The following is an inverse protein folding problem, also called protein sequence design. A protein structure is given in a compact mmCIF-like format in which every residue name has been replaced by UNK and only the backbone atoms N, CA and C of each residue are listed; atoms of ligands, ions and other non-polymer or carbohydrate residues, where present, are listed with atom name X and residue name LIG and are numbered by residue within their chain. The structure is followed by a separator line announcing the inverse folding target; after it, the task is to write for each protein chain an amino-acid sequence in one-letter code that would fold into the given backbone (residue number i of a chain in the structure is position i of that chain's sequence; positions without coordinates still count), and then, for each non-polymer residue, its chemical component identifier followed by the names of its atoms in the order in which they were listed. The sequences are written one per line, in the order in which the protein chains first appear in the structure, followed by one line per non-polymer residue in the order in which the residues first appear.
data_IF_368558337673
#
_entry.id   IF_368558337673
#
_cell.length_a   1.000
_cell.length_b   1.000
_cell.length_c   1.000
_cell.angle_alpha   90.00
_cell.angle_beta   90.00
_cell.angle_gamma   90.00
#
_symmetry.space_group_name_H-M   'P 1'
#
loop_
_entity.id
_entity.type
_entity.pdbx_description
1 polymer ?
#
# COMPACT_ATOMS: atom_id res chain seq x y z
N UNK A 1 11.26 15.31 -10.23
CA UNK A 1 10.51 15.11 -8.76
C UNK A 1 9.26 15.02 -9.31
N UNK A 2 8.48 13.95 -8.33
CA UNK A 2 6.93 13.57 -8.29
C UNK A 2 6.61 13.72 -7.54
N UNK A 3 5.01 14.70 -7.39
CA UNK A 3 4.44 14.83 -6.10
C UNK A 3 2.74 13.93 -6.01
N UNK A 4 2.70 13.27 -5.01
CA UNK A 4 1.04 12.42 -5.39
C UNK A 4 0.55 13.14 -3.86
N UNK A 5 -1.04 13.34 -3.78
CA UNK A 5 -2.22 13.30 -2.90
C UNK A 5 -1.94 11.26 -2.49
N UNK A 6 -1.80 11.09 -1.50
CA UNK A 6 -1.53 9.72 -1.25
C UNK A 6 -3.22 9.74 0.14
N UNK A 7 -3.90 8.83 0.38
CA UNK A 7 -5.11 8.64 1.35
C UNK A 7 -5.19 7.21 1.95
N UNK A 8 -4.46 7.29 3.52
CA UNK A 8 -4.50 6.41 3.87
C UNK A 8 -5.92 6.09 4.83
N UNK A 9 -6.62 4.96 5.14
CA UNK A 9 -8.23 4.70 5.40
C UNK A 9 -7.28 3.60 6.58
N UNK A 10 -7.82 4.42 7.90
CA UNK A 10 -7.54 3.80 9.51
C UNK A 10 -8.97 4.04 10.38
N UNK A 11 -8.61 3.77 11.59
CA UNK A 11 -9.64 4.32 12.63
C UNK A 11 -9.09 5.18 12.92
N UNK A 12 -10.61 5.86 13.58
CA UNK A 12 -10.08 7.23 14.23
C UNK A 12 -8.93 7.62 15.51
N UNK A 13 -9.09 6.84 16.36
CA UNK A 13 -7.58 6.50 17.16
C UNK A 13 -5.99 6.20 17.08
N UNK A 14 -5.90 5.77 16.03
CA UNK A 14 -4.62 5.39 15.21
C UNK A 14 -4.70 6.36 14.29
N UNK A 15 -5.75 7.61 13.70
CA UNK A 15 -5.55 8.50 12.94
C UNK A 15 -5.02 10.28 13.80
N UNK A 16 -5.26 10.00 15.08
CA UNK A 16 -4.95 10.75 15.82
C UNK A 16 -3.44 10.63 16.40
N UNK A 17 -3.04 9.24 16.29
CA UNK A 17 -1.51 8.44 16.93
C UNK A 17 -0.85 9.02 15.77
N UNK A 18 -1.15 8.72 14.50
CA UNK A 18 -0.67 8.82 13.33
C UNK A 18 0.03 10.30 13.14
N UNK A 19 -0.62 11.85 13.71
CA UNK A 19 -1.15 12.87 13.03
C UNK A 19 0.09 13.30 14.36
N UNK A 20 0.12 13.09 15.36
CA UNK A 20 1.12 13.03 16.86
C UNK A 20 1.86 12.42 17.05
N UNK A 21 2.53 11.48 16.32
CA UNK A 21 4.17 10.93 15.95
C UNK A 21 4.47 10.96 14.17
N UNK A 22 3.86 9.37 13.91
CA UNK A 22 3.81 9.38 12.41
C UNK A 22 3.40 8.09 12.55
N UNK A 23 3.54 7.70 10.72
CA UNK A 23 2.71 6.38 10.30
C UNK A 23 3.86 4.71 10.43
N UNK A 24 3.06 3.96 11.83
CA UNK A 24 3.78 2.78 11.45
C UNK A 24 3.73 1.97 10.28
N UNK A 25 5.11 1.32 10.29
CA UNK A 25 5.15 0.77 8.71
C UNK A 25 4.70 -0.76 8.92
N UNK A 26 4.08 -1.12 7.58
CA UNK A 26 4.03 -2.41 6.89
C UNK A 26 5.08 -3.03 6.74
N UNK A 27 5.60 -3.97 7.70
CA UNK A 27 7.33 -4.91 7.90
C UNK A 27 6.86 -6.48 7.25
N UNK A 28 7.19 -7.08 6.36
CA UNK A 28 6.80 -8.57 5.64
C UNK A 28 7.25 -9.21 4.78
N UNK A 29 7.30 -10.31 4.45
CA UNK A 29 7.98 -11.13 3.24
C UNK A 29 6.84 -10.97 2.22
N UNK A 30 5.69 -10.74 2.86
CA UNK A 30 4.16 -11.04 2.00
C UNK A 30 3.18 -9.92 1.63
N UNK A 31 4.17 -8.60 1.98
CA UNK A 31 3.91 -7.15 1.55
C UNK A 31 3.36 -7.23 0.55
N UNK A 32 2.50 -6.39 0.14
CA UNK A 32 2.52 -6.19 -1.72
C UNK A 32 3.43 -5.67 -2.27
N UNK A 33 4.13 -4.73 -2.15
CA UNK A 33 5.15 -4.00 -2.97
C UNK A 33 6.22 -3.28 -2.12
N UNK A 34 6.38 -3.90 -1.15
CA UNK A 34 7.37 -3.77 -0.15
C UNK A 34 7.25 -3.37 1.39
N UNK A 35 8.00 -3.30 2.03
CA UNK A 35 7.62 -2.31 3.71
C UNK A 35 7.63 -0.98 3.39
N UNK A 36 6.64 -0.33 3.82
CA UNK A 36 6.24 0.53 4.60
C UNK A 36 4.48 1.18 4.37
N UNK A 37 4.31 2.49 4.32
CA UNK A 37 2.88 3.12 4.35
C UNK A 37 2.34 3.30 3.05
N UNK A 38 1.21 2.32 3.60
CA UNK A 38 0.28 2.48 2.21
C UNK A 38 -0.77 3.74 1.79
N UNK A 39 -0.90 3.97 0.43
CA UNK A 39 -1.87 4.76 0.21
C UNK A 39 -2.29 4.69 -1.12
N UNK A 40 -3.74 4.93 -0.96
CA UNK A 40 -4.39 4.80 -1.93
C UNK A 40 -4.21 6.68 -3.06
N UNK A 41 -3.56 6.23 -4.14
CA UNK A 41 -3.43 7.76 -5.14
C UNK A 41 -4.46 7.75 -6.56
N UNK A 42 -4.20 8.74 -6.74
CA UNK A 42 -4.86 8.89 -8.66
C UNK A 42 -4.34 8.20 -9.53
N UNK A 43 -5.36 7.13 -9.89
CA UNK A 43 -5.01 6.23 -11.03
C UNK A 43 -5.77 5.86 -11.58
N UNK A 44 -5.88 4.36 -11.49
CA UNK A 44 -7.27 4.01 -11.98
C UNK A 44 -8.55 4.62 -11.51
N UNK A 45 -8.71 4.94 -10.40
CA UNK A 45 -9.68 5.31 -9.52
C UNK A 45 -9.27 6.89 -9.40
N UNK A 46 -10.43 8.00 -9.97
CA UNK A 46 -10.33 9.34 -9.63
C UNK A 46 -10.56 9.69 -8.32
N UNK A 47 -11.10 8.62 -7.68
CA UNK A 47 -11.60 8.65 -6.00
C UNK A 47 -10.55 7.63 -4.61
N UNK A 48 -9.60 8.51 -4.75
CA UNK A 48 -8.50 7.13 -4.33
C UNK A 48 -8.91 7.48 -2.25
N UNK A 49 -9.36 9.02 -2.10
CA UNK A 49 -10.27 9.09 -0.73
C UNK A 49 -11.34 8.38 -0.60
N UNK A 50 -12.29 7.70 -1.58
CA UNK A 50 -13.27 6.97 -1.37
C UNK A 50 -12.88 5.84 -1.32
N UNK A 51 -11.82 5.15 -2.00
CA UNK A 51 -10.74 4.20 -1.56
C UNK A 51 -10.54 3.52 -0.24
N UNK A 52 -9.82 4.72 0.30
CA UNK A 52 -9.34 4.48 1.67
C UNK A 52 -10.61 4.67 2.72
N UNK A 53 -11.64 5.26 2.84
CA UNK A 53 -12.53 4.95 3.14
C UNK A 53 -13.47 3.85 2.93
N UNK A 54 -13.41 3.19 1.94
CA UNK A 54 -14.10 1.77 2.26
C UNK A 54 -13.35 0.87 2.47
N UNK A 55 -11.85 1.21 2.67
CA UNK A 55 -10.53 0.09 2.73
C UNK A 55 -10.94 0.42 4.50
N UNK A 56 -11.16 1.28 4.89
CA UNK A 56 -10.67 1.53 6.55
C UNK A 56 -12.50 0.89 6.90
N UNK A 57 -13.53 1.04 6.50
CA UNK A 57 -14.42 0.79 6.65
C UNK A 57 -14.81 -1.20 6.96
N UNK A 58 -14.13 -1.51 5.50
CA UNK A 58 -13.72 -3.11 5.68
C UNK A 58 -12.74 -3.92 6.51
N UNK A 59 -11.77 -3.06 6.66
CA UNK A 59 -10.87 -3.14 7.53
C UNK A 59 -11.10 -3.63 8.95
N UNK A 60 -12.70 -2.79 9.43
CA UNK A 60 -12.83 -2.72 10.73
C UNK A 60 -13.72 -4.15 11.01
N UNK A 61 -14.18 -4.69 10.48
CA UNK A 61 -14.81 -6.03 10.41
C UNK A 61 -13.72 -7.40 11.05
N UNK A 62 -13.86 -7.93 11.80
CA UNK A 62 -12.96 -9.09 12.42
C UNK A 62 -13.91 -10.22 12.05
N UNK A 63 -13.36 -11.02 11.46
CA UNK A 63 -13.99 -12.27 11.02
C UNK A 63 -14.42 -13.38 12.15
N UNK A 64 -13.33 -13.54 13.41
CA UNK A 64 -13.25 -14.63 14.25
C UNK A 64 -14.32 -13.75 15.52
N UNK A 65 -14.21 -12.62 15.80
CA UNK A 65 -15.01 -12.01 16.76
C UNK A 65 -16.14 -11.56 16.13
N UNK A 66 -16.45 -11.54 15.02
CA UNK A 66 -17.61 -11.28 14.20
C UNK A 66 -18.52 -9.85 14.80
N UNK A 67 -17.36 -8.68 14.53
CA UNK A 67 -17.90 -7.86 15.30
C UNK A 67 -16.66 -6.71 14.23
N UNK A 68 -17.16 -5.50 14.47
CA UNK A 68 -16.20 -4.09 13.95
C UNK A 68 -15.05 -4.16 15.00
N UNK A 69 -13.79 -4.01 15.11
CA UNK A 69 -12.59 -3.83 15.86
C UNK A 69 -12.66 -2.10 16.22
N UNK A 70 -13.44 -1.35 15.06
CA UNK A 70 -13.15 -0.28 15.67
C UNK A 70 -14.63 0.59 15.27
N UNK A 71 -15.37 1.42 15.94
CA UNK A 71 -16.84 2.23 15.31
C UNK A 71 -16.49 3.55 14.08
N UNK A 72 -15.42 4.28 14.42
CA UNK A 72 -15.25 5.21 13.47
C UNK A 72 -14.05 5.67 12.99
N UNK A 73 -14.03 5.40 11.40
CA UNK A 73 -13.31 5.33 10.40
C UNK A 73 -12.06 6.87 10.63
N UNK A 74 -11.13 6.86 10.09
CA UNK A 74 -10.72 8.32 9.36
C UNK A 74 -9.68 7.84 8.08
N UNK A 75 -9.95 8.92 7.35
CA UNK A 75 -9.26 9.17 6.50
C UNK A 75 -8.46 10.33 6.44
N UNK A 76 -6.93 10.26 6.45
CA UNK A 76 -5.66 11.27 6.35
C UNK A 76 -5.20 11.18 4.99
N UNK A 77 -5.47 12.62 4.80
CA UNK A 77 -4.65 12.97 3.02
C UNK A 77 -2.80 13.33 3.57
N UNK A 78 -2.41 12.84 2.68
CA UNK A 78 -0.82 12.80 2.92
C UNK A 78 -0.13 13.76 1.67
N UNK A 79 0.63 14.37 1.50
CA UNK A 79 1.10 14.68 0.44
C UNK A 79 2.79 13.87 0.25
N UNK A 80 2.86 13.23 -0.60
CA UNK A 80 3.98 12.20 -1.01
C UNK A 80 5.01 12.84 -2.09
N UNK A 81 6.19 13.82 -1.58
CA UNK A 81 7.29 14.04 -2.68
C UNK A 81 8.41 12.77 -2.88
N UNK A 82 8.58 12.39 -4.16
CA UNK A 82 9.61 11.31 -4.56
C UNK A 82 10.67 12.02 -5.79
N UNK A 83 12.11 11.92 -5.82
CA UNK A 83 12.74 12.11 -6.73
C UNK A 83 12.40 11.05 -8.00
N UNK A 84 12.17 11.71 -9.23
CA UNK A 84 12.04 10.44 -10.39
C UNK A 84 12.80 9.10 -10.18
N UNK A 85 13.63 9.07 -10.31
CA UNK A 85 14.98 8.10 -9.87
C UNK A 85 14.82 7.09 -8.59
N UNK A 86 14.07 7.54 -7.48
CA UNK A 86 13.40 7.41 -6.46
C UNK A 86 12.11 6.12 -6.20
N UNK A 87 11.41 6.59 -7.74
CA UNK A 87 10.13 6.51 -7.39
C UNK A 87 10.30 4.63 -8.60
N UNK A 88 9.92 3.59 -8.09
CA UNK A 88 9.92 2.63 -8.84
C UNK A 88 8.35 2.92 -9.51
N UNK A 89 7.29 2.75 -10.50
CA UNK A 89 6.64 2.88 -11.50
C UNK A 89 6.00 1.37 -11.93
N UNK A 90 5.54 0.77 -11.09
CA UNK A 90 5.02 -0.82 -11.43
C UNK A 90 3.62 -0.54 -12.60
N UNK A 91 2.86 0.75 -12.51
CA UNK A 91 1.89 1.17 -13.62
C UNK A 91 2.63 1.01 -15.44
N UNK A 92 3.86 0.99 -15.29
CA UNK A 92 4.45 1.79 -16.21
C UNK A 92 5.68 0.50 -16.87
N UNK A 93 5.10 0.32 -18.29
CA UNK A 93 6.53 -0.62 -18.77
C UNK A 93 7.64 -0.88 -18.21
N UNK A 94 8.08 0.66 -18.01
CA UNK A 94 9.92 0.42 -17.87
C UNK A 94 9.97 -0.27 -16.51
N UNK A 95 8.77 0.38 -15.24
CA UNK A 95 8.82 -0.10 -13.92
C UNK A 95 9.09 -1.53 -13.87
N UNK A 96 7.93 -2.19 -14.92
CA UNK A 96 7.62 -3.63 -14.92
C UNK A 96 9.02 -4.58 -14.87
N UNK A 97 9.63 -4.17 -16.54
CA UNK A 97 10.92 -4.24 -16.72
C UNK A 97 11.77 -4.05 -15.64
N UNK A 98 12.28 -3.27 -15.16
CA UNK A 98 12.85 -3.01 -13.94
C UNK A 98 12.38 -4.41 -12.65
N UNK A 99 11.71 -4.41 -12.35
CA UNK A 99 11.14 -5.64 -11.20
C UNK A 99 11.36 -6.94 -11.67
N UNK A 100 11.24 -7.06 -13.13
CA UNK A 100 11.71 -8.70 -13.68
C UNK A 100 13.00 -8.33 -13.97
N UNK A 101 14.17 -7.64 -13.92
CA UNK A 101 15.57 -7.78 -14.18
C UNK A 101 15.33 -8.08 -12.40
N UNK A 102 14.94 -7.34 -11.58
CA UNK A 102 15.80 -7.60 -10.17
C UNK A 102 15.07 -9.01 -10.01
N UNK A 103 14.29 -9.74 -10.09
CA UNK A 103 13.72 -11.15 -10.26
C UNK A 103 14.74 -12.22 -10.77
N UNK A 104 14.81 -11.98 -12.15
CA UNK A 104 16.18 -12.62 -12.81
C UNK A 104 17.22 -12.71 -12.14
N UNK A 105 17.97 -11.20 -11.86
CA UNK A 105 19.46 -11.44 -10.67
C UNK A 105 19.21 -12.02 -9.69
N UNK A 106 18.08 -12.11 -8.91
CA UNK A 106 17.92 -12.97 -7.49
C UNK A 106 17.66 -14.07 -7.95
N UNK A 107 17.14 -14.73 -8.64
CA UNK A 107 16.91 -16.44 -8.92
C UNK A 107 18.14 -16.50 -9.56
N UNK A 108 19.26 -16.10 -10.10
CA UNK A 108 20.22 -16.37 -10.03
C UNK A 108 21.14 -16.50 -9.31
N UNK A 109 21.15 -16.32 -8.24
CA UNK A 109 21.71 -15.89 -6.97
C UNK A 109 21.40 -17.36 -6.18
N UNK A 110 19.78 -17.65 -6.36
CA UNK A 110 19.18 -18.52 -5.34
C UNK A 110 19.20 -19.81 -5.65
N UNK A 111 19.33 -19.92 -6.99
CA UNK A 111 19.46 -21.18 -7.96
C UNK A 111 21.02 -21.82 -7.37
N UNK A 112 21.54 -20.76 -7.49
CA UNK A 112 23.28 -21.62 -7.23
C UNK A 112 23.41 -21.85 -5.83
N UNK A 113 22.26 -21.69 -4.90
CA UNK A 113 22.41 -22.42 -3.62
C UNK A 113 21.39 -23.11 -3.16
N UNK A 114 20.64 -24.13 -4.34
CA UNK A 114 19.99 -25.36 -4.27
C UNK A 114 18.53 -24.98 -3.66
N UNK A 115 18.24 -23.34 -3.42
CA UNK A 115 17.06 -23.11 -2.90
C UNK A 115 15.88 -22.55 -3.82
N UNK A 116 14.87 -23.10 -3.29
CA UNK A 116 13.98 -22.38 -4.11
C UNK A 116 13.22 -20.52 -3.90
N UNK A 117 13.18 -19.91 -5.06
CA UNK A 117 12.69 -18.50 -5.03
C UNK A 117 10.73 -18.61 -4.78
N UNK A 118 11.27 -17.39 -3.71
CA UNK A 118 9.25 -17.05 -3.63
C UNK A 118 9.24 -15.77 -4.61
N UNK A 119 8.53 -15.85 -5.68
CA UNK A 119 8.48 -14.77 -6.52
C UNK A 119 6.77 -13.80 -5.89
N UNK A 120 7.57 -13.14 -4.90
CA UNK A 120 6.67 -12.33 -4.58
C UNK A 120 7.16 -10.96 -4.52
N UNK A 121 6.79 -9.38 -5.50
CA UNK A 121 7.13 -8.33 -5.63
C UNK A 121 7.59 -7.71 -4.48
N UNK A 122 7.04 -7.73 -3.16
CA UNK A 122 7.09 -7.01 -1.73
C UNK A 122 8.56 -7.51 -1.56
N UNK A 123 8.64 -8.99 -1.36
CA UNK A 123 10.01 -9.55 -0.95
C UNK A 123 10.90 -9.00 -2.03
N UNK A 124 11.24 -8.75 -3.48
CA UNK A 124 11.93 -8.99 -4.40
C UNK A 124 12.21 -7.09 -4.37
N UNK A 125 11.34 -6.17 -3.78
CA UNK A 125 11.49 -5.07 -3.85
C UNK A 125 12.01 -4.55 -2.23
N UNK A 126 12.02 -5.49 -1.13
CA UNK A 126 12.55 -5.46 0.00
C UNK A 126 14.08 -6.25 0.11
N UNK A 127 14.43 -6.66 -0.53
CA UNK A 127 15.64 -7.42 -0.90
C UNK A 127 16.65 -6.33 -1.67
N UNK A 128 15.92 -5.80 -2.68
CA UNK A 128 16.44 -5.01 -3.94
C UNK A 128 17.08 -3.31 -3.08
N UNK A 129 15.90 -3.34 -2.07
CA UNK A 129 16.34 -1.93 -1.26
C UNK A 129 17.36 -1.92 -0.10
N UNK A 130 17.09 -2.84 0.40
CA UNK A 130 18.40 -3.84 1.37
C UNK A 130 19.60 -3.76 1.03
N UNK A 131 19.79 -4.50 -0.50
CA UNK A 131 20.88 -4.48 -1.16
C UNK A 131 22.10 -3.23 -1.37
N UNK A 132 21.07 -1.92 -1.50
CA UNK A 132 21.18 -0.94 -2.19
C UNK A 132 21.39 -0.95 -3.72
N UNK A 133 21.06 -2.14 -4.29
CA UNK A 133 20.33 -2.45 -6.02
C UNK A 133 20.28 -0.94 -6.25
N UNK A 134 19.24 -0.35 -5.89
CA UNK A 134 18.23 0.69 -6.58
C UNK A 134 18.12 1.88 -5.28
N UNK A 135 18.13 2.94 -5.50
CA UNK A 135 17.17 3.90 -4.26
C UNK A 135 15.76 4.25 -4.81
N UNK A 136 15.20 2.73 -3.99
CA UNK A 136 13.72 2.70 -4.04
C UNK A 136 13.27 3.65 -2.67
N UNK A 137 12.45 4.57 -3.07
CA UNK A 137 12.17 4.87 -1.44
C UNK A 137 10.08 5.15 -1.38
N UNK A 138 9.82 5.30 -2.87
CA UNK A 138 8.28 4.86 -3.12
C UNK A 138 7.87 3.75 -4.02
N UNK A 139 7.50 2.94 -4.20
CA UNK A 139 6.34 2.15 -4.95
C UNK A 139 5.30 2.30 -5.08
N UNK A 140 4.57 2.16 -6.87
CA UNK A 140 3.37 2.27 -7.16
C UNK A 140 3.27 1.18 -8.14
N UNK A 141 1.81 1.13 -7.94
CA UNK A 141 1.09 -0.64 -8.64
C UNK A 141 -0.47 -0.49 -8.88
N UNK A 142 -0.82 -1.14 -9.59
CA UNK A 142 -2.02 -1.31 -10.00
C UNK A 142 -2.54 -2.52 -8.83
N UNK A 143 -3.60 -2.55 -8.57
CA UNK A 143 -3.98 -3.57 -7.26
C UNK A 143 -5.85 -3.61 -7.65
N UNK A 144 -6.29 -4.84 -7.38
CA UNK A 144 -7.53 -5.54 -7.09
C UNK A 144 -7.52 -5.27 -5.38
N UNK A 145 -8.38 -4.50 -5.70
CA UNK A 145 -8.57 -4.45 -3.74
C UNK A 145 -10.21 -5.02 -3.07
N UNK A 146 -10.25 -5.74 -2.18
CA UNK A 146 -11.75 -5.90 -1.94
C UNK A 146 -12.03 -5.22 -0.61
N UNK A 147 -13.09 -4.57 -1.04
CA UNK A 147 -14.02 -3.75 0.03
C UNK A 147 -15.09 -4.57 0.65
N UNK A 148 -15.53 -4.22 1.02
CA UNK A 148 -16.47 -5.25 2.16
C UNK A 148 -17.77 -6.17 1.31
N UNK A 149 -18.12 -4.85 0.23
CA UNK A 149 -19.02 -5.94 -0.41
C UNK A 149 -17.94 -6.61 -1.32
N UNK A 150 -16.89 -6.87 -2.18
CA UNK A 150 -16.54 -7.44 -2.71
C UNK A 150 -15.65 -9.26 -1.87
N UNK A 151 -15.59 -8.62 -0.57
CA UNK A 151 -15.27 -9.69 0.99
C UNK A 151 -16.74 -10.94 0.91
N UNK A 152 -17.86 -9.90 1.09
CA UNK A 152 -18.70 -10.52 1.15
C UNK A 152 -19.56 -11.54 0.30
N UNK A 153 -18.82 -11.45 -0.78
CA UNK A 153 -19.48 -11.59 -1.99
C UNK A 153 -18.37 -12.80 -2.87
N UNK A 154 -17.50 -12.89 -1.78
CA UNK A 154 -16.47 -13.86 -2.65
C UNK A 154 -15.87 -13.74 -3.50
N UNK A 155 -15.92 -12.91 -4.28
CA UNK A 155 -15.19 -12.86 -5.95
C UNK A 155 -13.92 -11.88 -6.05
N UNK A 156 -13.41 -12.64 -6.62
CA UNK A 156 -11.74 -12.22 -7.21
C UNK A 156 -11.92 -11.67 -8.59
N UNK A 157 -11.24 -10.50 -9.31
CA UNK A 157 -11.12 -10.03 -10.44
C UNK A 157 -9.43 -10.13 -10.70
N UNK A 158 -9.16 -10.26 -12.23
CA UNK A 158 -7.89 -10.06 -12.59
C UNK A 158 -7.61 -8.15 -12.85
N UNK A 159 -8.76 -7.57 -12.83
CA UNK A 159 -8.70 -6.18 -13.08
C UNK A 159 -8.52 -5.79 -12.13
N UNK A 160 -7.78 -4.88 -11.66
CA UNK A 160 -7.11 -3.90 -10.97
C UNK A 160 -8.27 -2.44 -10.77
N UNK A 161 -8.57 -2.19 -9.32
CA UNK A 161 -10.19 -1.37 -9.32
C UNK A 161 -9.42 -0.06 -8.38
N UNK A 162 -7.80 -0.02 -7.77
CA UNK A 162 -6.97 0.82 -7.37
C UNK A 162 -5.59 1.10 -7.92
N UNK A 163 -4.75 2.47 -7.67
CA UNK A 163 -3.83 2.73 -7.63
C UNK A 163 -2.95 2.34 -5.96
N UNK A 164 -1.87 1.98 -5.84
CA UNK A 164 -1.20 2.56 -4.42
C UNK A 164 -0.39 2.62 -4.44
N UNK A 165 0.21 3.25 -3.96
CA UNK A 165 1.73 3.57 -3.51
C UNK A 165 2.32 3.25 -2.04
N UNK A 166 3.14 2.57 -2.05
CA UNK A 166 4.09 2.46 -0.37
C UNK A 166 5.20 3.57 -0.68
N UNK A 167 5.04 4.18 0.28
CA UNK A 167 6.02 4.81 1.30
C UNK A 167 7.47 3.83 1.79
N UNK A 168 8.25 3.96 1.80
CA UNK A 168 9.47 3.28 2.91
C UNK A 168 9.94 3.96 3.99
N UNK A 169 9.97 5.17 3.90
CA UNK A 169 10.37 5.99 5.23
C UNK A 169 9.43 7.36 4.80
N UNK A 170 8.18 7.09 5.77
CA UNK A 170 7.09 8.32 5.88
C UNK A 170 8.16 9.53 6.57
N UNK A 171 9.15 9.29 6.95
CA UNK A 171 10.12 10.80 7.59
C UNK A 171 10.42 11.75 6.61
N UNK A 172 10.97 10.69 5.47
CA UNK A 172 11.42 11.43 4.40
C UNK A 172 10.86 11.83 3.26
N UNK A 173 10.12 10.97 2.64
CA UNK A 173 9.00 11.42 1.87
C UNK A 173 7.48 12.07 1.89
N UNK A 174 7.07 11.90 3.57
CA UNK A 174 5.29 12.67 3.69
C UNK A 174 5.98 13.87 4.12
N UNK A 175 5.35 15.05 3.34
CA UNK A 175 5.76 16.58 3.54
C UNK A 175 4.69 17.34 4.79
N UNK A 176 3.32 16.39 4.42
CA UNK A 176 2.41 17.18 5.23
C UNK A 176 1.26 15.82 5.01
N UNK A 177 0.72 15.99 6.21
CA UNK A 177 -0.67 15.11 6.61
C UNK A 177 -1.85 15.65 7.16
N UNK A 178 -3.07 15.29 6.83
CA UNK A 178 -4.04 15.55 7.72
C UNK A 178 -5.75 15.12 7.72
N UNK A 179 -6.06 15.10 8.76
CA UNK A 179 -7.63 14.32 8.45
C UNK A 179 -8.45 15.22 7.74
N UNK A 180 -8.38 14.10 6.43
CA UNK A 180 -9.81 14.67 5.58
C UNK A 180 -10.78 14.47 5.64
N UNK A 181 -11.16 13.07 6.07
CA UNK A 181 -12.60 13.11 6.69
C UNK A 181 -12.80 11.67 7.72
N UNK A 182 -14.09 11.39 8.26
CA UNK A 182 -13.89 11.02 9.20
C UNK A 182 -15.99 10.55 9.32
N UNK A 183 -15.80 9.11 9.66
CA UNK A 183 -17.16 8.61 10.05
C UNK A 183 -17.53 7.69 10.73
N UNK A 184 -18.68 7.69 11.48
CA UNK A 184 -19.22 5.87 11.89
C UNK A 184 -19.28 5.19 10.73
N UNK A 185 -18.86 3.47 11.13
CA UNK A 185 -19.29 2.45 10.74
C UNK A 185 -20.55 2.26 10.76
N UNK A 186 -21.23 2.33 9.65
CA UNK A 186 -22.70 1.89 10.17
C UNK A 186 -22.70 0.31 9.71
N UNK A 187 -23.99 -0.25 10.48
CA UNK A 187 -24.13 -1.40 10.63
C UNK A 187 -24.44 -2.04 8.79
N UNK A 188 -24.11 -1.63 7.68
CA UNK A 188 -24.07 -1.94 6.79
C UNK A 188 -23.21 -3.11 6.06
N UNK A 189 -22.41 -3.75 7.15
CA UNK A 189 -21.34 -4.64 6.75
C UNK A 189 -22.47 -6.41 7.51
N UNK A 190 -23.49 -6.00 7.03
CA UNK A 190 -24.53 -7.25 7.42
C UNK A 190 -24.93 -7.62 5.62
#
# INVERSE_FOLDING_TARGET
MHQFDGFHGTSFTSAEEILDSNYELSIGDDEWIGNGVYFFISGISSKPGEQAKLWAIAQAWDNIERRNRYKRFCVIKSKIEVDDNCLLDLTSEDGVSVLNYLIERFEDKISRLNKRFKYIDGLVINFAVKEGILPIEVVKGNFYIKFAKERIKGFNLRTPNCTICTVLDPTKNIIENHIQSTGDIGNEAN
#
